data_IF_997618225635
#
_entry.id   IF_997618225635
#
_cell.length_a   1.000
_cell.length_b   1.000
_cell.length_c   1.000
_cell.angle_alpha   90.00
_cell.angle_beta   90.00
_cell.angle_gamma   90.00
#
_symmetry.space_group_name_H-M   'P 1'
#
loop_
_entity.id
_entity.type
_entity.pdbx_description
1 polymer ?
#
# COMPACT_ATOMS: atom_id res chain seq x y z
N UNK A 1 -2.94 44.10 -12.41
CA UNK A 1 -2.41 42.44 -12.23
C UNK A 1 -4.13 42.08 -13.02
N UNK A 2 -3.56 41.43 -14.23
CA UNK A 2 -4.36 40.97 -14.89
C UNK A 2 -4.85 39.68 -14.65
N UNK A 3 -6.02 39.36 -14.26
CA UNK A 3 -6.66 38.21 -14.16
C UNK A 3 -6.73 37.65 -15.56
N UNK A 4 -6.34 37.01 -16.10
CA UNK A 4 -6.09 36.42 -17.51
C UNK A 4 -7.20 35.21 -17.66
N UNK A 5 -8.20 35.99 -17.10
CA UNK A 5 -9.68 34.23 -17.54
C UNK A 5 -10.05 34.35 -19.04
N UNK A 6 -9.66 33.41 -19.17
CA UNK A 6 -10.32 33.30 -20.80
C UNK A 6 -11.42 33.40 -20.96
N UNK A 7 -12.15 34.20 -21.79
CA UNK A 7 -13.31 34.54 -21.93
C UNK A 7 -14.33 33.14 -22.18
N UNK A 8 -13.58 32.10 -22.75
CA UNK A 8 -14.31 30.30 -22.82
C UNK A 8 -14.45 30.06 -21.61
N UNK A 9 -13.56 30.40 -20.68
CA UNK A 9 -13.58 29.83 -19.59
C UNK A 9 -14.64 30.08 -18.77
N UNK A 10 -14.78 31.31 -18.66
CA UNK A 10 -16.03 32.39 -17.76
C UNK A 10 -17.22 32.27 -18.48
N UNK A 11 -17.23 31.57 -20.04
CA UNK A 11 -18.49 30.69 -20.24
C UNK A 11 -18.80 29.65 -19.97
N UNK A 12 -18.51 29.03 -19.16
CA UNK A 12 -18.28 27.79 -18.92
C UNK A 12 -18.13 27.67 -17.24
N UNK A 13 -17.75 27.70 -16.32
CA UNK A 13 -17.82 27.95 -15.49
C UNK A 13 -18.65 29.66 -14.74
N UNK A 14 -18.70 30.46 -15.18
CA UNK A 14 -19.47 31.96 -14.60
C UNK A 14 -18.08 32.45 -14.22
N UNK A 15 -18.66 33.47 -13.51
CA UNK A 15 -17.34 34.48 -13.06
C UNK A 15 -17.05 33.64 -11.82
N UNK A 16 -15.87 34.17 -11.53
CA UNK A 16 -14.90 34.34 -10.06
C UNK A 16 -15.93 34.34 -8.97
N UNK A 17 -16.42 33.74 -7.55
CA UNK A 17 -16.74 34.22 -6.49
C UNK A 17 -15.99 35.60 -5.99
N UNK A 18 -16.68 36.35 -5.57
CA UNK A 18 -15.92 37.89 -5.28
C UNK A 18 -14.72 38.01 -4.14
N UNK A 19 -14.99 36.65 -3.85
CA UNK A 19 -13.76 36.72 -2.25
C UNK A 19 -12.41 34.87 -2.82
N UNK A 20 -12.50 34.97 -4.14
CA UNK A 20 -11.81 33.49 -4.64
C UNK A 20 -10.20 34.46 -4.90
N UNK A 21 -9.41 33.78 -4.32
CA UNK A 21 -7.85 34.34 -4.04
C UNK A 21 -7.63 33.49 -5.65
N UNK A 22 -7.30 34.06 -6.66
CA UNK A 22 -7.24 33.21 -8.23
C UNK A 22 -5.61 32.68 -7.70
N UNK A 23 -4.46 33.62 -6.98
CA UNK A 23 -3.33 33.12 -7.00
C UNK A 23 -3.50 31.93 -5.89
N UNK A 24 -4.17 31.36 -5.41
CA UNK A 24 -4.10 29.99 -4.59
C UNK A 24 -3.28 28.83 -5.36
N UNK A 25 -3.01 27.74 -4.96
CA UNK A 25 -1.96 26.73 -5.93
C UNK A 25 -1.21 25.91 -4.86
N UNK A 26 -2.27 24.80 -5.05
CA UNK A 26 -2.13 23.85 -4.67
C UNK A 26 -1.35 22.20 -4.58
N UNK A 27 -0.60 23.16 -6.18
CA UNK A 27 0.02 22.19 -6.60
C UNK A 27 1.37 21.35 -6.30
N UNK A 28 1.66 22.40 -5.69
CA UNK A 28 3.15 22.21 -4.67
C UNK A 28 2.51 21.27 -3.89
N UNK A 29 2.06 21.25 -2.55
CA UNK A 29 1.95 20.53 -1.54
C UNK A 29 1.31 19.35 -2.52
N UNK A 30 0.58 19.47 -3.39
CA UNK A 30 -0.17 17.88 -3.51
C UNK A 30 1.21 17.03 -4.31
N UNK A 31 2.15 17.39 -5.24
CA UNK A 31 3.05 16.82 -5.52
C UNK A 31 4.12 16.31 -4.64
N UNK A 32 4.42 17.04 -3.47
CA UNK A 32 4.85 16.76 -2.22
C UNK A 32 3.80 15.66 -1.61
N UNK A 33 2.84 15.78 -1.06
CA UNK A 33 1.99 14.85 -1.12
C UNK A 33 2.21 13.45 -1.43
N UNK A 34 2.09 13.64 -2.98
CA UNK A 34 2.26 12.11 -3.67
C UNK A 34 3.39 11.33 -3.89
N UNK A 35 4.67 12.57 -4.11
CA UNK A 35 5.97 11.78 -3.69
C UNK A 35 6.61 11.00 -2.19
N UNK A 36 5.61 11.81 -0.94
CA UNK A 36 5.97 11.02 -0.01
C UNK A 36 5.20 9.83 -0.20
N UNK A 37 4.33 9.30 -0.44
CA UNK A 37 3.48 8.00 0.06
C UNK A 37 3.99 7.45 -1.15
N UNK A 38 4.74 7.37 -2.01
CA UNK A 38 5.73 6.96 -3.46
C UNK A 38 6.55 6.28 -2.83
N UNK A 39 7.68 7.24 -2.01
CA UNK A 39 8.85 6.79 -1.51
C UNK A 39 8.88 5.76 -0.03
N UNK A 40 7.07 6.33 0.41
CA UNK A 40 7.27 5.32 1.66
C UNK A 40 6.93 3.83 1.24
N UNK A 41 6.06 3.93 -0.61
CA UNK A 41 5.62 2.44 -0.47
C UNK A 41 6.69 2.20 -1.26
N UNK A 42 8.04 2.29 -1.50
CA UNK A 42 9.73 1.74 -2.20
C UNK A 42 9.88 1.58 -1.14
N UNK A 43 10.31 2.49 -0.09
CA UNK A 43 10.95 1.90 0.90
C UNK A 43 10.30 0.48 1.50
N UNK A 44 8.84 0.35 1.68
CA UNK A 44 8.48 -0.54 1.92
C UNK A 44 8.99 -1.82 1.50
N UNK A 45 9.02 -1.97 -0.21
CA UNK A 45 9.06 -3.07 -1.30
C UNK A 45 10.47 -2.87 -0.80
N UNK A 46 11.61 -2.03 -0.71
CA UNK A 46 13.10 -2.87 -0.84
C UNK A 46 13.09 -3.10 0.87
N UNK A 47 12.79 -3.09 1.54
CA UNK A 47 12.60 -3.66 3.29
C UNK A 47 11.99 -5.17 2.80
N UNK A 48 10.82 -5.14 2.20
CA UNK A 48 10.11 -6.76 1.83
C UNK A 48 10.85 -7.55 1.38
N UNK A 49 11.79 -7.28 0.00
CA UNK A 49 12.94 -8.08 -0.47
C UNK A 49 14.51 -8.10 0.10
N UNK A 50 15.00 -7.19 1.25
CA UNK A 50 15.78 -7.13 2.36
C UNK A 50 15.44 -8.34 3.12
N UNK A 51 14.17 -8.79 3.52
CA UNK A 51 13.75 -9.26 4.42
C UNK A 51 13.95 -11.00 3.53
N UNK A 52 13.20 -11.12 2.36
CA UNK A 52 13.44 -12.20 1.75
C UNK A 52 14.67 -12.40 1.74
N UNK A 53 15.85 -11.97 1.51
CA UNK A 53 17.26 -12.08 1.24
C UNK A 53 17.68 -12.76 2.85
N UNK A 54 17.67 -11.80 3.71
CA UNK A 54 17.85 -12.53 5.14
C UNK A 54 17.41 -13.94 5.59
N UNK A 55 16.14 -13.99 5.05
CA UNK A 55 15.51 -15.13 5.39
C UNK A 55 15.92 -16.75 4.53
N UNK A 56 16.64 -15.90 3.26
CA UNK A 56 17.01 -17.06 2.37
C UNK A 56 15.62 -17.74 1.89
N UNK A 57 14.55 -16.91 1.37
CA UNK A 57 13.12 -17.24 1.02
C UNK A 57 13.11 -17.12 -0.42
N UNK A 58 12.84 -18.21 -1.12
CA UNK A 58 12.77 -18.36 -2.63
C UNK A 58 11.62 -16.67 -2.97
N UNK A 59 11.80 -16.22 -3.95
CA UNK A 59 10.65 -15.28 -4.60
C UNK A 59 9.75 -15.93 -5.46
N UNK A 60 8.53 -15.88 -5.00
CA UNK A 60 7.29 -16.35 -5.60
C UNK A 60 6.69 -14.84 -6.15
N UNK A 61 5.75 -15.56 -6.73
CA UNK A 61 4.65 -14.50 -7.94
C UNK A 61 4.01 -13.44 -7.12
N UNK A 62 4.15 -13.88 -5.72
CA UNK A 62 3.03 -12.40 -5.15
C UNK A 62 4.31 -11.03 -5.29
N UNK A 63 5.64 -11.64 -5.41
CA UNK A 63 6.86 -10.29 -5.59
C UNK A 63 6.89 -9.89 -6.78
N UNK A 64 6.38 -10.64 -7.98
CA UNK A 64 6.62 -10.22 -8.70
C UNK A 64 4.84 -9.46 -9.37
N UNK A 65 4.28 -9.86 -8.91
CA UNK A 65 3.07 -8.55 -8.82
C UNK A 65 3.08 -7.24 -8.18
N UNK A 66 3.60 -7.68 -7.14
CA UNK A 66 3.97 -6.17 -6.19
C UNK A 66 4.84 -5.09 -6.84
N UNK A 67 5.64 -5.96 -7.73
CA UNK A 67 6.65 -4.75 -8.97
C UNK A 67 6.13 -4.12 -9.90
N UNK A 68 5.47 -5.05 -10.64
CA UNK A 68 3.96 -4.23 -11.58
C UNK A 68 3.24 -3.50 -10.98
N UNK A 69 2.82 -3.78 -9.39
CA UNK A 69 1.99 -2.26 -9.15
C UNK A 69 2.47 -1.56 -9.04
N UNK A 70 3.59 -1.40 -8.39
CA UNK A 70 4.96 -0.27 -8.32
C UNK A 70 5.06 0.55 -9.44
N UNK A 71 5.43 -0.15 -10.51
CA UNK A 71 5.55 0.65 -11.80
C UNK A 71 4.36 1.22 -12.32
N UNK A 72 3.04 0.53 -12.67
CA UNK A 72 1.94 1.01 -12.32
C UNK A 72 1.40 2.64 -11.50
N UNK A 73 1.76 2.64 -10.33
CA UNK A 73 1.37 3.59 -9.21
C UNK A 73 2.44 4.72 -9.36
N UNK A 74 3.55 4.18 -9.70
CA UNK A 74 4.30 5.41 -10.31
C UNK A 74 4.32 5.99 -11.59
N UNK A 75 3.62 5.84 -12.78
CA UNK A 75 2.91 5.55 -13.54
C UNK A 75 1.65 6.87 -13.39
N UNK A 76 0.56 5.68 -12.89
CA UNK A 76 -0.35 6.89 -12.18
C UNK A 76 0.34 8.40 -11.50
N UNK A 77 1.05 8.12 -10.41
CA UNK A 77 1.85 9.38 -10.04
C UNK A 77 2.51 10.48 -10.50
N UNK A 78 3.23 9.93 -11.34
CA UNK A 78 3.56 11.14 -12.77
C UNK A 78 2.79 11.23 -13.61
N UNK A 79 1.58 10.91 -13.68
CA UNK A 79 0.63 11.51 -14.54
C UNK A 79 -0.22 12.05 -13.63
N UNK A 80 -0.44 12.05 -12.18
CA UNK A 80 -0.98 13.27 -11.45
C UNK A 80 0.05 14.27 -11.17
N UNK A 81 1.16 14.32 -11.28
CA UNK A 81 2.42 15.28 -11.14
C UNK A 81 2.05 15.90 -12.40
N UNK A 82 2.29 14.99 -13.56
CA UNK A 82 2.11 16.24 -14.99
C UNK A 82 0.65 16.98 -14.83
N UNK A 83 -0.71 16.36 -14.21
CA UNK A 83 -1.73 17.44 -14.20
C UNK A 83 -1.84 18.08 -13.19
N UNK A 84 -0.89 18.45 -12.84
CA UNK A 84 -0.15 19.23 -11.42
C UNK A 84 0.79 20.65 -11.77
N UNK A 85 1.46 20.21 -13.43
CA UNK A 85 2.13 21.19 -14.00
C UNK A 85 1.53 21.86 -15.04
N UNK A 86 0.34 21.40 -15.70
CA UNK A 86 -0.92 21.92 -16.38
C UNK A 86 -1.93 22.61 -15.84
N UNK A 87 -2.11 22.44 -13.94
CA UNK A 87 -2.77 23.41 -13.43
C UNK A 87 -3.83 22.90 -13.03
N UNK A 88 -3.85 21.55 -12.94
CA UNK A 88 -4.48 20.40 -11.21
C UNK A 88 -4.13 21.29 -10.12
N UNK A 89 -5.13 21.62 -9.06
CA UNK A 89 -4.81 21.97 -7.66
C UNK A 89 -5.29 24.25 -8.01
N UNK A 90 -4.71 24.70 -9.53
CA UNK A 90 -5.40 25.70 -9.25
C UNK A 90 -7.00 25.83 -9.21
N UNK A 91 -6.97 27.64 -9.17
CA UNK A 91 -8.64 27.28 -9.60
C UNK A 91 -8.65 27.30 -10.87
N UNK A 92 -9.94 27.39 -11.60
CA UNK A 92 -10.75 26.92 -13.06
C UNK A 92 -10.20 28.67 -13.80
N UNK A 93 -10.41 29.74 -13.45
CA UNK A 93 -10.22 30.98 -13.60
C UNK A 93 -9.06 31.14 -14.28
N UNK A 94 -7.99 30.54 -13.43
CA UNK A 94 -6.54 30.83 -13.59
C UNK A 94 -5.74 29.53 -14.40
N UNK A 95 -6.67 29.03 -15.13
CA UNK A 95 -5.83 27.94 -16.05
C UNK A 95 -6.85 28.63 -17.26
N UNK A 96 -5.40 28.14 -18.54
CA UNK A 96 -6.01 28.07 -20.03
C UNK A 96 -6.77 27.32 -20.76
N UNK A 97 -7.25 27.14 -21.45
CA UNK A 97 -7.86 25.74 -21.93
C UNK A 97 -7.36 24.90 -22.86
N UNK A 98 -6.47 25.00 -23.39
CA UNK A 98 -5.44 24.17 -24.13
C UNK A 98 -4.64 23.59 -22.64
N UNK A 99 -4.63 24.37 -21.49
CA UNK A 99 -4.17 23.36 -19.96
C UNK A 99 -5.23 22.98 -19.76
N UNK A 100 -6.64 23.04 -19.54
CA UNK A 100 -7.41 22.46 -19.45
C UNK A 100 -7.67 20.77 -20.21
N UNK A 101 -7.61 21.13 -21.13
CA UNK A 101 -7.96 19.95 -22.55
C UNK A 101 -6.76 19.11 -21.77
N UNK A 102 -5.29 19.53 -22.11
CA UNK A 102 -4.13 18.45 -21.45
C UNK A 102 -4.45 18.23 -20.08
N UNK A 103 -5.44 18.45 -19.25
CA UNK A 103 -5.40 17.86 -17.51
C UNK A 103 -6.77 16.79 -18.20
N UNK A 104 -7.53 17.37 -18.68
CA UNK A 104 -8.54 15.95 -19.03
C UNK A 104 -8.03 14.71 -20.12
N UNK A 105 -6.70 15.13 -20.64
CA UNK A 105 -6.56 13.92 -21.53
C UNK A 105 -5.44 13.04 -20.32
N UNK A 106 -4.86 13.31 -18.96
CA UNK A 106 -3.97 12.98 -18.25
C UNK A 106 -5.16 12.59 -17.12
N UNK A 107 -6.03 12.85 -17.01
CA UNK A 107 -7.22 11.97 -16.83
C UNK A 107 -7.71 10.88 -17.22
N UNK A 108 -7.73 10.95 -18.57
CA UNK A 108 -8.30 9.34 -19.27
C UNK A 108 -6.96 8.61 -19.47
N UNK A 109 -5.64 8.70 -19.45
CA UNK A 109 -4.72 7.84 -19.15
C UNK A 109 -4.84 7.57 -17.93
N UNK A 110 -4.26 8.42 -16.81
CA UNK A 110 -4.78 8.08 -15.23
C UNK A 110 -5.78 7.51 -14.71
N UNK A 111 -7.07 7.35 -15.57
CA UNK A 111 -8.12 6.08 -15.03
C UNK A 111 -7.56 5.04 -15.33
N UNK A 112 -7.18 4.55 -16.75
CA UNK A 112 -6.54 3.41 -17.06
C UNK A 112 -5.63 2.64 -16.22
N UNK A 113 -4.63 3.62 -15.93
CA UNK A 113 -3.92 3.38 -15.06
C UNK A 113 -3.66 2.58 -13.64
N UNK A 114 -4.80 3.56 -13.44
CA UNK A 114 -5.36 3.71 -12.18
C UNK A 114 -5.95 2.60 -12.03
N UNK A 115 -6.97 1.85 -12.30
CA UNK A 115 -7.68 0.80 -12.58
C UNK A 115 -7.00 -0.19 -12.38
N UNK A 116 -5.99 -0.51 -13.17
CA UNK A 116 -4.90 -1.83 -13.52
C UNK A 116 -4.29 -1.82 -12.16
N UNK A 117 -3.71 -0.71 -11.69
CA UNK A 117 -3.01 -0.70 -10.23
C UNK A 117 -3.51 -1.28 -8.94
N UNK A 118 -4.76 -0.86 -8.89
CA UNK A 118 -5.63 -1.47 -7.72
C UNK A 118 -6.11 -2.53 -8.17
N UNK A 119 -6.36 -3.23 -9.49
CA UNK A 119 -6.53 -4.89 -9.59
C UNK A 119 -5.09 -5.53 -9.31
N UNK A 120 -4.24 -5.04 -9.88
CA UNK A 120 -2.64 -5.98 -9.50
C UNK A 120 -2.27 -5.84 -8.02
N UNK A 121 -2.62 -4.54 -7.33
CA UNK A 121 -2.26 -5.15 -6.25
C UNK A 121 -2.96 -5.97 -5.25
N UNK A 122 -4.64 -5.92 -5.41
CA UNK A 122 -5.65 -6.36 -4.79
C UNK A 122 -5.43 -7.87 -5.13
N UNK A 123 -4.92 -8.41 -6.63
CA UNK A 123 -4.50 -9.66 -6.70
C UNK A 123 -2.96 -9.91 -6.25
N UNK A 124 -2.58 -9.36 -6.30
CA UNK A 124 -1.13 -9.63 -4.57
C UNK A 124 -1.74 -9.94 -3.46
N UNK A 125 -2.56 -9.38 -2.80
CA UNK A 125 -3.01 -9.11 -1.65
C UNK A 125 -4.05 -10.64 -1.53
N UNK A 126 -4.56 -11.37 -2.28
CA UNK A 126 -5.50 -12.36 -2.58
C UNK A 126 -4.47 -13.67 -2.62
N UNK A 127 -3.14 -13.76 -3.67
CA UNK A 127 -2.10 -14.67 -3.53
C UNK A 127 -1.41 -15.04 -2.34
N UNK A 128 -1.26 -14.31 -1.74
CA UNK A 128 -0.92 -13.55 -0.27
C UNK A 128 -1.15 -14.55 0.39
N UNK A 129 -3.14 -14.02 0.91
CA UNK A 129 -4.14 -14.95 1.43
C UNK A 129 -3.79 -16.30 1.28
N UNK A 130 -3.84 -16.95 -0.54
CA UNK A 130 -4.16 -18.24 -0.86
C UNK A 130 -2.98 -18.62 -0.48
N UNK A 131 -2.01 -17.81 -0.18
CA UNK A 131 -0.52 -18.80 0.48
C UNK A 131 -0.28 -19.02 2.03
N UNK A 132 -1.09 -18.31 2.43
CA UNK A 132 -1.25 -18.40 3.85
C UNK A 132 -2.11 -19.23 4.62
N UNK A 133 -3.21 -18.98 4.18
CA UNK A 133 -4.37 -20.20 4.43
C UNK A 133 -4.51 -21.05 3.99
N UNK A 134 -3.86 -22.02 3.74
CA UNK A 134 -3.72 -23.40 3.07
C UNK A 134 -4.68 -24.57 3.58
N UNK A 135 -6.09 -23.22 3.29
CA UNK A 135 -7.52 -24.17 3.54
C UNK A 135 -8.27 -24.75 2.54
N UNK A 136 -8.40 -26.21 3.41
CA UNK A 136 -9.53 -27.23 2.24
C UNK A 136 -10.91 -26.74 2.20
N UNK A 137 -11.45 -25.63 3.25
CA UNK A 137 -12.79 -25.19 3.33
C UNK A 137 -13.43 -24.65 2.24
N UNK A 138 -14.05 -25.11 1.22
CA UNK A 138 -15.04 -24.61 0.06
C UNK A 138 -15.07 -23.46 0.26
N UNK A 139 -15.90 -23.02 1.47
CA UNK A 139 -16.03 -21.53 1.49
C UNK A 139 -15.34 -20.35 1.38
N UNK A 140 -13.97 -20.79 1.92
CA UNK A 140 -12.91 -19.67 1.93
C UNK A 140 -12.33 -19.61 -0.23
N UNK A 141 -12.40 -21.44 -0.59
CA UNK A 141 -12.06 -21.11 -1.91
C UNK A 141 -12.96 -20.34 -3.06
N UNK A 142 -14.41 -20.56 -2.73
CA UNK A 142 -15.23 -20.17 -3.32
C UNK A 142 -14.97 -17.93 -3.25
N UNK A 143 -14.68 -18.07 -1.84
CA UNK A 143 -14.52 -16.13 -1.47
C UNK A 143 -13.17 -15.73 -2.65
N UNK A 144 -12.28 -16.39 -2.59
CA UNK A 144 -11.12 -15.89 -3.08
C UNK A 144 -11.42 -15.92 -4.61
N UNK A 145 -12.01 -17.26 -5.25
CA UNK A 145 -12.29 -17.21 -6.47
C UNK A 145 -13.06 -15.76 -6.63
N UNK A 146 -13.94 -15.69 -5.87
CA UNK A 146 -15.21 -14.45 -6.16
C UNK A 146 -14.10 -13.05 -5.86
N UNK A 147 -13.33 -12.75 -4.89
CA UNK A 147 -12.04 -11.75 -5.01
C UNK A 147 -11.82 -11.68 -6.62
N UNK A 148 -10.67 -12.50 -6.98
CA UNK A 148 -10.39 -12.49 -7.98
C UNK A 148 -11.08 -12.07 -8.92
N UNK A 149 -12.46 -12.91 -9.31
CA UNK A 149 -13.18 -11.83 -10.38
C UNK A 149 -13.52 -10.66 -9.90
N UNK A 150 -13.78 -9.68 -8.94
CA UNK A 150 -14.54 -8.89 -9.00
C UNK A 150 -12.89 -7.82 -8.96
N UNK A 151 -12.05 -8.62 -9.29
CA UNK A 151 -10.55 -7.74 -9.03
C UNK A 151 -10.37 -7.84 -10.24
N UNK A 152 -10.41 -8.60 -10.93
CA UNK A 152 -10.33 -8.46 -12.30
C UNK A 152 -11.39 -8.27 -13.36
N UNK A 153 -12.65 -8.01 -12.95
CA UNK A 153 -13.63 -7.30 -13.45
C UNK A 153 -13.56 -6.02 -13.35
N UNK A 154 -13.03 -5.20 -12.76
CA UNK A 154 -12.99 -4.21 -11.91
C UNK A 154 -12.58 -2.79 -13.23
N UNK A 155 -10.93 -3.47 -13.17
CA UNK A 155 -10.22 -2.45 -14.83
C UNK A 155 -11.16 -2.65 -15.97
N UNK A 156 -11.66 -4.03 -16.46
CA UNK A 156 -12.15 -4.26 -17.55
C UNK A 156 -13.50 -3.46 -17.97
N UNK A 157 -14.29 -3.42 -16.77
CA UNK A 157 -15.27 -2.58 -16.83
C UNK A 157 -15.11 -0.65 -17.24
N UNK A 158 -14.51 -0.60 -16.11
CA UNK A 158 -13.51 1.04 -16.44
C UNK A 158 -13.01 1.03 -17.83
N UNK A 159 -12.10 0.42 -18.67
CA UNK A 159 -11.59 0.82 -19.58
C UNK A 159 -12.87 0.84 -20.74
N UNK A 160 -13.69 -0.44 -20.60
CA UNK A 160 -14.85 -0.91 -20.99
C UNK A 160 -15.78 0.48 -21.59
N UNK A 161 -16.15 1.10 -20.29
CA UNK A 161 -17.04 2.39 -20.50
C UNK A 161 -16.24 3.77 -21.05
N UNK A 162 -14.57 3.68 -20.56
CA UNK A 162 -14.13 5.13 -20.33
C UNK A 162 -13.86 4.84 -21.98
N UNK A 163 -13.08 3.86 -22.73
CA UNK A 163 -13.37 3.96 -23.95
C UNK A 163 -14.66 4.60 -24.84
N UNK A 164 -15.33 4.15 -24.27
CA UNK A 164 -16.71 4.67 -24.69
C UNK A 164 -18.04 5.65 -24.17
N UNK A 165 -17.07 6.62 -23.16
CA UNK A 165 -17.53 8.00 -22.24
C UNK A 165 -18.42 9.15 -23.17
N UNK A 166 -17.58 9.11 -24.30
CA UNK A 166 -18.17 10.07 -25.19
C UNK A 166 -18.23 9.83 -26.73
N UNK A 167 -19.29 10.45 -27.31
CA UNK A 167 -19.48 9.93 -28.88
C UNK A 167 -19.42 11.10 -29.43
N UNK A 168 -18.37 11.93 -30.21
CA UNK A 168 -16.57 10.90 -30.47
C UNK A 168 -16.22 10.94 -29.44
N UNK A 169 -15.29 10.18 -29.33
CA UNK A 169 -14.29 10.08 -27.90
C UNK A 169 -13.17 11.07 -27.54
N UNK A 170 -12.69 12.21 -28.70
CA UNK A 170 -12.00 13.42 -28.58
C UNK A 170 -13.44 14.32 -27.70
N UNK A 171 -14.32 14.51 -27.79
CA UNK A 171 -15.04 15.27 -27.28
C UNK A 171 -14.75 15.26 -25.81
N UNK A 172 -14.31 13.88 -25.29
CA UNK A 172 -14.17 13.97 -23.59
C UNK A 172 -13.10 15.29 -23.34
N UNK A 173 -12.17 15.77 -23.97
CA UNK A 173 -11.10 17.05 -23.48
C UNK A 173 -11.75 17.86 -24.16
N UNK A 174 -11.85 17.73 -25.66
CA UNK A 174 -12.81 19.12 -26.34
C UNK A 174 -13.71 19.31 -26.08
N UNK A 175 -15.00 18.70 -25.00
CA UNK A 175 -16.15 19.64 -24.93
C UNK A 175 -16.10 20.88 -24.03
N UNK A 176 -15.12 21.71 -23.68
CA UNK A 176 -14.63 22.77 -23.36
C UNK A 176 -14.80 24.06 -24.39
N UNK A 177 -14.10 23.41 -26.05
CA UNK A 177 -13.83 24.05 -27.17
C UNK A 177 -15.15 24.16 -27.59
N UNK A 178 -16.23 23.86 -27.15
CA UNK A 178 -17.31 24.14 -28.28
C UNK A 178 -17.78 23.04 -29.35
N UNK A 179 -17.23 21.91 -28.93
CA UNK A 179 -17.54 20.75 -30.01
C UNK A 179 -18.72 20.41 -30.00
N UNK A 180 -19.38 19.54 -30.63
CA UNK A 180 -20.30 18.91 -30.99
C UNK A 180 -20.09 17.13 -30.25
N UNK A 181 -20.86 16.45 -29.16
CA UNK A 181 -20.63 15.40 -28.94
C UNK A 181 -21.48 15.30 -27.77
N UNK A 182 -21.57 14.00 -27.43
CA UNK A 182 -22.66 13.49 -26.37
C UNK A 182 -21.93 12.64 -25.51
N UNK A 183 -21.29 12.88 -23.87
CA UNK A 183 -21.00 11.93 -22.73
C UNK A 183 -21.94 11.76 -22.06
N UNK A 184 -21.71 10.33 -21.36
CA UNK A 184 -21.87 9.35 -19.82
C UNK A 184 -22.01 11.32 -19.09
N UNK A 185 -22.87 10.72 -17.81
CA UNK A 185 -22.49 11.73 -16.92
C UNK A 185 -21.35 11.24 -16.29
N UNK A 186 -19.65 11.85 -16.83
CA UNK A 186 -18.51 11.96 -16.32
C UNK A 186 -18.70 11.53 -14.49
N UNK A 187 -18.84 12.44 -14.05
CA UNK A 187 -19.15 12.31 -12.52
C UNK A 187 -19.78 11.71 -11.33
N UNK A 188 -20.93 11.09 -12.25
CA UNK A 188 -21.42 10.17 -11.53
C UNK A 188 -20.92 8.55 -12.13
N UNK A 189 -20.14 8.47 -13.05
CA UNK A 189 -19.47 7.49 -13.66
C UNK A 189 -18.11 6.84 -12.04
N UNK A 190 -17.53 8.40 -12.42
CA UNK A 190 -16.68 8.45 -11.61
C UNK A 190 -16.98 8.31 -10.04
N UNK A 191 -17.69 8.60 -9.59
CA UNK A 191 -18.57 8.29 -8.24
C UNK A 191 -18.62 6.62 -7.96
N UNK A 192 -19.66 6.25 -8.96
CA UNK A 192 -19.68 5.03 -9.25
C UNK A 192 -18.48 3.89 -9.12
N UNK A 193 -17.45 4.12 -9.93
CA UNK A 193 -16.57 3.87 -9.85
C UNK A 193 -15.63 3.20 -8.43
N UNK A 194 -15.71 4.93 -7.52
CA UNK A 194 -15.17 5.12 -6.20
C UNK A 194 -15.75 3.82 -5.60
N UNK A 195 -17.31 3.82 -5.45
CA UNK A 195 -17.78 3.04 -4.65
C UNK A 195 -17.60 1.79 -4.64
N UNK A 196 -17.58 1.09 -6.34
CA UNK A 196 -17.10 -0.13 -6.59
C UNK A 196 -16.10 -0.95 -5.82
N UNK A 197 -14.89 0.40 -6.10
CA UNK A 197 -13.52 0.36 -5.64
C UNK A 197 -13.50 -0.22 -4.18
N UNK A 198 -14.31 0.49 -4.05
CA UNK A 198 -14.53 1.01 -1.70
C UNK A 198 -14.99 -0.40 -1.44
N UNK A 199 -16.18 -0.96 -2.23
CA UNK A 199 -16.71 -2.18 -1.65
C UNK A 199 -16.00 -3.49 -2.36
N UNK A 200 -15.33 -3.41 -2.94
CA UNK A 200 -14.08 -4.34 -3.03
C UNK A 200 -13.19 -4.54 -2.47
N UNK A 201 -12.39 -2.96 -1.80
CA UNK A 201 -11.82 -3.59 -0.84
C UNK A 201 -11.86 -3.80 0.65
N UNK A 202 -13.26 -3.83 0.74
CA UNK A 202 -13.94 -3.43 1.87
C UNK A 202 -14.13 -5.46 2.20
N UNK A 203 -14.33 -6.07 0.67
CA UNK A 203 -14.72 -7.29 0.54
C UNK A 203 -13.68 -8.15 0.81
N UNK A 204 -12.31 -7.86 0.14
CA UNK A 204 -10.82 -8.27 0.28
C UNK A 204 -10.49 -8.38 1.58
N UNK A 205 -11.21 -7.13 2.56
CA UNK A 205 -10.82 -7.00 3.89
C UNK A 205 -11.26 -8.41 4.74
N UNK A 206 -12.32 -8.41 4.66
CA UNK A 206 -13.75 -9.67 5.20
C UNK A 206 -13.00 -11.23 5.03
N UNK A 207 -12.81 -11.57 3.95
CA UNK A 207 -11.90 -12.87 3.22
C UNK A 207 -11.04 -13.44 4.83
N UNK A 208 -9.75 -12.82 5.26
CA UNK A 208 -9.41 -13.74 6.24
C UNK A 208 -10.03 -13.73 7.47
N UNK A 209 -10.63 -12.88 7.55
CA UNK A 209 -11.76 -12.89 8.92
C UNK A 209 -12.26 -13.50 9.81
N UNK A 210 -13.28 -14.69 8.82
CA UNK A 210 -13.81 -16.05 9.39
C UNK A 210 -12.94 -17.05 9.71
N UNK A 211 -11.47 -17.18 9.31
CA UNK A 211 -10.73 -18.23 9.05
C UNK A 211 -9.64 -17.68 10.32
N UNK A 212 -9.41 -16.36 10.77
CA UNK A 212 -8.54 -15.69 12.10
C UNK A 212 -9.60 -16.45 13.72
N UNK A 213 -10.74 -16.05 13.44
CA UNK A 213 -11.49 -16.34 14.61
C UNK A 213 -11.71 -18.00 14.71
N UNK A 214 -11.74 -19.34 13.57
CA UNK A 214 -11.49 -20.29 13.96
C UNK A 214 -10.57 -21.41 13.80
N UNK A 215 -9.38 -20.70 13.34
CA UNK A 215 -8.13 -21.43 13.85
C UNK A 215 -7.07 -20.99 15.10
N UNK A 216 -6.69 -21.65 15.79
CA UNK A 216 -5.96 -21.75 16.72
C UNK A 216 -4.97 -21.19 16.00
N UNK A 217 -3.97 -19.83 16.05
CA UNK A 217 -3.20 -19.90 15.52
C UNK A 217 -2.28 -19.17 16.23
N UNK A 218 -0.75 -19.52 16.13
CA UNK A 218 0.53 -18.81 17.39
C UNK A 218 0.27 -17.48 16.81
N UNK A 219 0.36 -16.33 18.59
CA UNK A 219 0.10 -15.31 18.41
C UNK A 219 1.10 -14.61 17.78
N UNK A 220 1.90 -14.95 17.57
CA UNK A 220 2.55 -14.51 16.14
C UNK A 220 2.29 -14.38 14.60
N UNK A 221 1.51 -15.14 14.22
CA UNK A 221 0.70 -15.39 13.40
C UNK A 221 -0.30 -14.23 13.23
N UNK A 222 -1.04 -14.38 14.51
CA UNK A 222 -2.12 -13.47 14.73
C UNK A 222 -1.76 -12.00 14.76
N UNK A 223 -0.90 -11.56 15.51
CA UNK A 223 -0.21 -10.38 15.44
C UNK A 223 0.13 -9.96 13.99
N UNK A 224 0.55 -10.75 13.36
CA UNK A 224 0.89 -10.26 11.64
C UNK A 224 -0.02 -9.91 10.62
N UNK A 225 -1.26 -11.27 11.00
CA UNK A 225 -2.68 -10.55 10.33
C UNK A 225 -2.97 -9.73 10.82
N UNK A 226 -3.68 -9.39 12.60
CA UNK A 226 -3.92 -8.12 13.04
C UNK A 226 -3.30 -6.99 11.99
N UNK A 227 -1.77 -6.74 11.97
CA UNK A 227 -1.28 -5.55 11.41
C UNK A 227 -1.79 -5.33 9.67
N UNK A 228 -2.11 -6.46 9.15
CA UNK A 228 -3.03 -6.21 7.71
C UNK A 228 -4.26 -5.64 7.81
N UNK A 229 -5.13 -6.56 9.03
CA UNK A 229 -6.49 -5.91 8.96
C UNK A 229 -6.83 -4.40 9.07
N UNK A 230 -5.80 -4.08 9.77
CA UNK A 230 -5.63 -2.88 10.48
C UNK A 230 -5.04 -1.68 9.43
N UNK A 231 -4.37 -1.91 8.17
CA UNK A 231 -3.89 -1.24 7.30
C UNK A 231 -4.98 -1.56 6.31
N UNK A 232 -5.34 -2.75 6.34
CA UNK A 232 -7.07 -2.97 5.09
C UNK A 232 -7.55 -1.84 5.48
N UNK A 233 -7.87 -1.88 6.89
CA UNK A 233 -9.48 -1.09 7.09
C UNK A 233 -8.37 0.71 6.78
N UNK A 234 -7.41 1.22 7.46
CA UNK A 234 -7.05 2.21 6.74
C UNK A 234 -6.57 2.57 4.87
N UNK A 235 -6.65 1.72 3.97
CA UNK A 235 -7.26 1.62 3.11
C UNK A 235 -8.58 1.86 2.48
N UNK A 236 -9.37 1.25 3.33
CA UNK A 236 -10.88 1.63 2.80
C UNK A 236 -11.15 2.57 3.93
N UNK A 237 -10.49 3.15 4.59
CA UNK A 237 -10.86 4.71 5.09
C UNK A 237 -10.09 5.74 4.04
N UNK A 238 -9.44 5.24 3.55
CA UNK A 238 -8.46 6.23 2.22
C UNK A 238 -9.61 6.23 1.18
N UNK A 239 -10.04 5.34 0.74
CA UNK A 239 -11.37 5.23 -0.02
C UNK A 239 -12.44 6.12 0.45
N UNK A 240 -13.00 5.73 1.12
CA UNK A 240 -14.61 6.71 1.58
C UNK A 240 -13.61 8.02 1.56
N UNK A 241 -12.41 8.88 2.12
CA UNK A 241 -12.12 10.09 1.73
C UNK A 241 -11.92 10.34 0.39
N UNK A 242 -11.85 9.71 -0.60
CA UNK A 242 -11.74 9.83 -1.84
C UNK A 242 -13.31 10.29 -2.25
N UNK A 243 -13.94 8.93 -2.00
CA UNK A 243 -15.04 9.11 -2.50
C UNK A 243 -16.00 10.69 -2.07
N UNK A 244 -15.57 11.46 -0.93
CA UNK A 244 -16.00 12.44 -0.13
C UNK A 244 -15.39 14.02 -1.34
N UNK A 245 -14.26 13.60 -1.62
CA UNK A 245 -13.73 14.43 -2.72
C UNK A 245 -14.46 14.35 -4.43
N UNK A 246 -14.82 13.04 -4.42
CA UNK A 246 -15.38 12.72 -5.98
C UNK A 246 -16.89 13.67 -5.63
N UNK A 247 -17.06 13.68 -4.64
CA UNK A 247 -18.81 14.08 -4.27
C UNK A 247 -18.54 15.44 -4.52
N UNK A 248 -17.35 16.23 -3.80
CA UNK A 248 -17.55 17.46 -3.97
C UNK A 248 -17.17 17.99 -5.23
N UNK A 249 -16.07 17.09 -6.24
CA UNK A 249 -16.05 17.40 -7.41
C UNK A 249 -17.27 17.38 -8.19
N UNK A 250 -17.74 16.71 -7.58
CA UNK A 250 -18.98 16.78 -8.86
C UNK A 250 -19.96 17.39 -8.32
N UNK A 251 -20.02 18.54 -7.77
CA UNK A 251 -21.04 19.70 -7.13
C UNK A 251 -20.48 20.97 -7.30
N UNK A 252 -18.68 21.19 -7.87
CA UNK A 252 -17.72 22.36 -7.80
C UNK A 252 -17.86 22.54 -9.45
N UNK A 253 -18.17 23.90 -9.63
CA UNK A 253 -17.94 24.80 -10.84
C UNK A 253 -16.13 24.58 -10.80
N UNK A 254 -15.43 24.67 -10.01
CA UNK A 254 -14.27 24.66 -10.34
C UNK A 254 -13.38 23.31 -10.11
N UNK A 255 -13.57 22.80 -10.79
CA UNK A 255 -12.85 21.42 -11.28
C UNK A 255 -11.44 20.94 -11.42
N UNK A 256 -10.89 22.14 -11.73
CA UNK A 256 -9.32 21.37 -11.54
C UNK A 256 -8.64 22.28 -10.28
N UNK A 257 -9.47 22.63 -9.28
CA UNK A 257 -8.96 23.00 -7.93
C UNK A 257 -9.13 21.50 -7.26
N UNK A 258 -10.80 21.34 -7.57
CA UNK A 258 -11.11 20.18 -6.72
C UNK A 258 -10.51 18.53 -7.18
N UNK A 259 -9.89 18.39 -8.33
CA UNK A 259 -9.24 17.12 -8.77
C UNK A 259 -7.70 17.16 -8.05
N UNK A 260 -7.20 18.31 -7.76
CA UNK A 260 -5.91 18.13 -6.56
C UNK A 260 -5.99 17.25 -5.59
N UNK A 261 -6.97 17.12 -4.62
CA UNK A 261 -7.31 16.31 -3.74
C UNK A 261 -7.40 14.58 -3.82
N UNK A 262 -8.24 14.74 -4.89
CA UNK A 262 -8.60 13.63 -6.09
C UNK A 262 -7.73 12.85 -6.04
N UNK A 263 -7.01 13.05 -7.04
CA UNK A 263 -5.02 12.59 -7.22
C UNK A 263 -4.50 12.44 -5.90
N UNK A 264 -4.24 12.71 -5.18
CA UNK A 264 -3.50 12.84 -3.86
C UNK A 264 -4.51 11.22 -2.87
N UNK A 265 -5.72 11.32 -2.91
CA UNK A 265 -6.42 9.98 -2.54
C UNK A 265 -6.18 9.01 -2.80
N UNK A 266 -6.38 8.76 -4.65
CA UNK A 266 -6.16 7.56 -5.45
C UNK A 266 -4.65 7.45 -5.41
N UNK A 267 -3.64 8.35 -5.63
CA UNK A 267 -2.48 7.73 -5.29
C UNK A 267 -1.94 7.07 -3.86
N UNK A 268 -2.94 7.69 -2.65
CA UNK A 268 -2.51 6.98 -1.27
C UNK A 268 -3.16 5.40 -1.39
N UNK A 269 -4.45 5.38 -1.97
CA UNK A 269 -4.88 4.09 -1.69
C UNK A 269 -3.64 2.94 -2.01
N UNK A 270 -3.58 3.23 -3.22
CA UNK A 270 -2.45 2.00 -3.92
C UNK A 270 -1.08 2.13 -3.30
N UNK A 271 -0.87 2.86 -3.01
CA UNK A 271 0.47 3.15 -1.71
C UNK A 271 0.67 2.41 -0.67
N UNK A 272 -0.74 2.72 0.20
CA UNK A 272 -0.56 2.13 1.56
C UNK A 272 -0.99 0.64 1.34
N UNK A 273 -1.75 0.08 0.29
CA UNK A 273 -2.33 -1.60 0.19
C UNK A 273 -0.62 -2.00 -0.35
N UNK A 274 0.21 -1.56 -1.11
CA UNK A 274 1.43 -2.15 -1.10
C UNK A 274 2.27 -1.69 0.45
N UNK A 275 2.40 -1.10 0.75
CA UNK A 275 2.55 -0.84 2.06
C UNK A 275 2.33 -2.09 3.13
N UNK A 276 0.87 -2.41 2.88
CA UNK A 276 0.32 -3.19 3.43
C UNK A 276 0.01 -5.14 3.48
N UNK A 277 0.45 -4.81 2.06
CA UNK A 277 0.96 -6.00 1.26
C UNK A 277 2.73 -6.67 1.74
N UNK A 278 3.26 -5.66 1.89
CA UNK A 278 4.82 -5.69 2.55
C UNK A 278 4.92 -6.38 4.06
N UNK A 279 4.03 -6.30 4.86
CA UNK A 279 4.31 -5.93 6.39
C UNK A 279 4.59 -7.54 6.88
N UNK A 280 3.44 -8.30 6.16
CA UNK A 280 3.67 -9.78 6.90
C UNK A 280 5.27 -10.49 6.25
N UNK A 281 5.85 -10.03 5.61
CA UNK A 281 7.13 -10.49 4.98
C UNK A 281 7.88 -9.68 5.68
N UNK A 282 7.76 -8.71 6.71
CA UNK A 282 8.34 -7.83 7.68
C UNK A 282 8.38 -8.50 9.29
N UNK A 283 7.47 -8.91 9.41
CA UNK A 283 7.25 -9.65 11.06
C UNK A 283 8.35 -10.79 11.31
N UNK A 284 9.43 -11.41 10.16
CA UNK A 284 10.04 -11.97 11.15
C UNK A 284 11.39 -11.49 11.22
N UNK A 285 11.92 -10.55 10.63
CA UNK A 285 13.02 -9.50 10.37
C UNK A 285 12.98 -8.93 11.75
N UNK A 286 12.07 -8.56 12.60
CA UNK A 286 11.62 -7.86 13.96
C UNK A 286 12.46 -8.67 14.93
N UNK A 287 12.40 -10.19 14.75
CA UNK A 287 13.16 -10.90 15.06
C UNK A 287 14.63 -10.81 15.36
N UNK A 288 15.22 -10.96 14.12
CA UNK A 288 16.95 -11.04 14.02
C UNK A 288 16.99 -9.55 13.99
N UNK A 289 16.36 -8.81 14.37
CA UNK A 289 17.24 -7.08 14.62
C UNK A 289 17.29 -6.96 15.72
N UNK A 290 16.42 -7.47 16.95
CA UNK A 290 15.97 -7.73 18.08
C UNK A 290 17.26 -8.90 19.14
N UNK A 291 17.52 -9.72 18.28
CA UNK A 291 18.89 -10.85 18.17
C UNK A 291 20.31 -9.98 18.07
N UNK A 292 20.26 -9.44 17.05
CA UNK A 292 21.75 -8.34 16.57
C UNK A 292 21.72 -7.39 17.92
N UNK A 293 20.34 -6.57 17.90
CA UNK A 293 20.76 -5.16 18.60
C UNK A 293 20.86 -6.11 20.15
N UNK A 294 20.50 -7.00 20.42
CA UNK A 294 20.75 -7.59 21.85
C UNK A 294 22.02 -7.87 21.98
N UNK A 295 22.29 -8.53 20.95
CA UNK A 295 24.15 -9.28 20.63
C UNK A 295 25.10 -8.30 21.33
N UNK A 296 24.93 -7.19 20.45
CA UNK A 296 25.52 -6.00 20.28
C UNK A 296 25.31 -4.90 21.47
N UNK A 297 24.49 -4.60 22.20
CA UNK A 297 24.32 -4.18 23.86
C UNK A 297 25.08 -5.03 24.67
N UNK A 298 24.54 -6.11 24.96
CA UNK A 298 25.10 -7.41 26.00
C UNK A 298 26.30 -7.81 25.66
N UNK A 299 27.29 -7.56 24.56
CA UNK A 299 29.04 -7.20 24.33
C UNK A 299 29.72 -6.52 25.31
N UNK A 300 28.74 -5.18 25.21
CA UNK A 300 29.53 -3.95 25.68
C UNK A 300 29.33 -4.26 27.44
N UNK A 301 27.96 -4.92 27.88
CA UNK A 301 28.26 -5.25 29.39
C UNK A 301 29.28 -6.19 29.79
N UNK A 302 29.45 -6.99 29.04
CA UNK A 302 30.51 -8.35 29.24
C UNK A 302 32.18 -7.72 29.23
N UNK A 303 32.11 -7.02 28.58
CA UNK A 303 33.49 -6.18 28.57
C UNK A 303 34.27 -5.20 29.49
N UNK A 304 32.87 -4.06 29.95
CA UNK A 304 32.84 -3.23 31.27
C UNK A 304 33.12 -4.72 32.62
N UNK A 305 32.25 -5.58 32.71
CA UNK A 305 32.49 -6.55 33.80
C UNK A 305 34.10 -7.36 33.79
N UNK A 306 34.49 -7.73 32.48
CA UNK A 306 35.91 -8.25 32.22
C UNK A 306 36.92 -7.39 32.82
N UNK A 307 37.00 -5.73 32.35
CA UNK A 307 37.59 -4.94 32.80
C UNK A 307 37.44 -4.53 34.48
N UNK A 308 36.46 -4.29 35.03
CA UNK A 308 36.12 -4.72 36.60
C UNK A 308 36.80 -5.94 37.54
N UNK A 309 36.67 -6.83 36.56
CA UNK A 309 37.51 -7.80 37.39
C UNK A 309 38.89 -8.01 37.32
N UNK A 310 39.42 -7.11 36.33
CA UNK A 310 40.84 -7.24 36.23
C UNK A 310 41.85 -6.40 36.95
N UNK A 311 40.78 -5.20 36.95
CA UNK A 311 41.36 -3.68 37.82
C UNK A 311 41.17 -3.92 39.51
N UNK A 312 40.08 -5.09 39.85
CA UNK A 312 39.15 -5.06 41.41
C UNK A 312 40.21 -5.95 42.24
N UNK A 313 41.31 -6.43 41.37
CA UNK A 313 42.14 -7.95 41.75
C UNK A 313 43.70 -7.71 42.82
N UNK A 314 43.87 -6.21 42.62
CA UNK A 314 45.44 -6.19 43.42
C UNK A 314 45.10 -5.12 45.03
N UNK A 315 44.92 -6.05 46.13
CA UNK A 315 44.85 -5.61 47.40
C UNK A 315 43.86 -6.53 48.11
N UNK A 316 44.43 -7.22 48.74
CA UNK A 316 44.27 -8.00 50.13
C UNK A 316 45.06 -9.22 50.31
N UNK A 317 46.27 -9.20 50.87
CA UNK A 317 46.80 -10.51 50.90
C UNK A 317 46.15 -10.81 52.57
N UNK A 318 46.51 -12.31 53.13
CA UNK A 318 46.63 -12.99 54.26
C UNK A 318 45.31 -13.00 54.91
N UNK A 319 44.58 -14.17 54.98
CA UNK A 319 44.90 -14.96 56.29
C UNK A 319 44.26 -16.58 56.23
N UNK A 320 44.48 -16.95 56.88
CA UNK A 320 44.44 -18.64 56.92
C UNK A 320 42.92 -19.28 57.51
N UNK A 321 42.88 -20.10 57.24
CA UNK A 321 41.98 -21.49 57.91
C UNK A 321 40.78 -22.20 57.17
N UNK A 322 41.10 -23.70 56.88
CA UNK A 322 40.68 -24.83 57.38
C UNK A 322 39.19 -25.25 57.43
N UNK A 323 38.66 -26.07 56.86
CA UNK A 323 37.78 -27.05 56.95
C UNK A 323 36.91 -27.22 55.79
N UNK A 324 36.89 -28.25 54.97
CA UNK A 324 35.93 -29.45 55.25
C UNK A 324 34.86 -29.84 54.32
N UNK A 325 35.12 -30.67 53.32
CA UNK A 325 34.17 -31.53 52.70
C UNK A 325 32.53 -31.24 52.75
N UNK A 326 32.10 -31.52 51.42
CA UNK A 326 31.65 -32.34 50.90
C UNK A 326 31.26 -32.42 49.01
N UNK A 327 32.28 -33.21 48.02
CA UNK A 327 31.53 -33.37 47.41
C UNK A 327 30.31 -33.88 46.61
N UNK A 328 29.51 -32.86 46.09
CA UNK A 328 28.46 -33.47 45.07
C UNK A 328 28.66 -33.40 43.81
N UNK A 329 28.78 -34.34 43.07
CA UNK A 329 28.90 -34.85 41.70
C UNK A 329 27.54 -34.63 41.19
N UNK A 330 27.16 -33.68 40.35
CA UNK A 330 26.00 -33.68 39.74
C UNK A 330 26.11 -34.16 37.99
N UNK A 331 25.85 -35.39 37.68
CA UNK A 331 26.49 -36.65 36.64
C UNK A 331 25.25 -35.63 35.69
N UNK A 332 25.99 -35.00 34.64
CA UNK A 332 25.42 -34.21 33.50
C UNK A 332 25.26 -35.37 32.49
N UNK A 333 24.02 -36.49 32.37
CA UNK A 333 23.63 -37.29 32.06
C UNK A 333 23.46 -37.03 30.19
N UNK A 334 23.91 -36.55 29.23
CA UNK A 334 23.89 -36.64 27.96
C UNK A 334 22.19 -37.23 27.18
N UNK A 335 21.45 -37.05 27.08
CA UNK A 335 20.24 -37.89 25.73
C UNK A 335 20.97 -37.94 24.64
N UNK A 336 21.48 -39.45 24.33
CA UNK A 336 21.87 -39.73 22.97
C UNK A 336 20.73 -40.26 22.69
N UNK A 337 20.01 -39.77 21.17
CA UNK A 337 18.63 -40.23 20.74
C UNK A 337 19.52 -40.86 19.72
N UNK A 338 19.17 -42.13 19.83
CA UNK A 338 19.17 -43.35 18.64
C UNK A 338 18.40 -43.37 17.87
N UNK A 339 18.31 -42.59 16.07
CA UNK A 339 16.94 -43.07 15.70
C UNK A 339 17.64 -44.21 14.69
N UNK A 340 17.03 -45.25 14.90
CA UNK A 340 16.99 -46.42 14.02
C UNK A 340 15.66 -46.63 12.96
N UNK A 341 16.22 -46.06 11.58
CA UNK A 341 15.93 -46.38 10.54
C UNK A 341 15.56 -47.92 9.85
N UNK A 342 14.45 -48.46 10.37
CA UNK A 342 14.24 -49.90 10.01
C UNK A 342 13.61 -49.83 8.39
N UNK A 343 14.65 -49.88 7.51
CA UNK A 343 13.94 -50.26 6.17
C UNK A 343 12.99 -51.37 5.96
N UNK A 344 11.95 -51.32 5.13
CA UNK A 344 11.36 -52.54 5.14
C UNK A 344 11.06 -52.68 3.64
N UNK A 345 11.81 -53.55 3.08
CA UNK A 345 11.86 -53.88 1.45
C UNK A 345 10.61 -54.93 1.40
N UNK A 346 9.68 -54.90 0.86
CA UNK A 346 8.34 -55.02 0.73
C UNK A 346 8.73 -55.78 -0.73
N UNK A 347 9.17 -56.92 -1.27
CA UNK A 347 8.56 -57.50 -2.02
C UNK A 347 7.48 -58.54 -2.55
N UNK A 348 6.48 -57.68 -3.48
CA UNK A 348 6.11 -58.35 -4.34
C UNK A 348 5.29 -57.66 -5.68
#
# INVERSE_FOLDING_TARGET
MESSSDPQIIAIAGLPPPDTNLTANTAASDRAAIITVLILALIAIALRFTARNIQQTKIHWDDWVIIISMALVGGTAGLAIAGGHYGAGKHIWAVDLDSLQQIYKILFGYTFLYSASCAVIKISILLFYSRIFLSTERLFALSMKFGYFLSISYPIVVWVTMGNVCRPLDHFWTQFAGTKGTCIDINTFFLALGIINMINDFYILLIPIPHIFRLQMSLRKRIGIAGILMLGGFVCAASAVRIHFLTELSKTKDVTRAMGPVFIWSDLEPCIAIVSACLPHLAPLRHIVRDKISSTFGSQDDEVELTNRITGGSAAGHAASTQSSSAENIHRQGIHVHTSYTQQTDQR
#
